data_IF_043364313367
#
_entry.id   IF_043364313367
#
_cell.length_a   1.000
_cell.length_b   1.000
_cell.length_c   1.000
_cell.angle_alpha   90.00
_cell.angle_beta   90.00
_cell.angle_gamma   90.00
#
_symmetry.space_group_name_H-M   'P 1'
#
loop_
_entity.id
_entity.type
_entity.pdbx_description
1 polymer ?
#
# COMPACT_ATOMS: atom_id res chain seq x y z
N UNK A 1 37.90 7.00 -19.11
CA UNK A 1 38.32 7.30 -17.58
C UNK A 1 37.14 8.49 -16.84
N UNK A 2 36.30 8.12 -15.65
CA UNK A 2 36.10 9.10 -15.02
C UNK A 2 37.11 9.83 -14.24
N UNK A 3 36.16 11.51 -14.52
CA UNK A 3 37.34 12.94 -13.38
C UNK A 3 36.87 12.00 -12.09
N UNK A 4 38.12 12.65 -11.12
CA UNK A 4 38.43 12.48 -10.46
C UNK A 4 36.82 12.95 -9.12
N UNK A 5 36.30 14.18 -9.89
CA UNK A 5 35.40 14.96 -8.94
C UNK A 5 33.85 14.54 -9.33
N UNK A 6 33.57 13.53 -10.26
CA UNK A 6 32.01 13.26 -10.67
C UNK A 6 31.67 12.09 -9.88
N UNK A 7 30.47 12.85 -8.62
CA UNK A 7 29.66 11.91 -7.78
C UNK A 7 28.68 11.67 -8.80
N UNK A 8 27.88 10.55 -9.43
CA UNK A 8 26.72 10.06 -9.83
C UNK A 8 25.92 9.88 -8.81
N UNK A 9 24.62 11.09 -8.48
CA UNK A 9 23.82 11.24 -7.62
C UNK A 9 22.53 10.64 -8.19
N UNK A 10 22.14 9.53 -8.21
CA UNK A 10 20.52 9.24 -8.91
C UNK A 10 19.77 9.29 -7.37
N UNK A 11 19.02 10.69 -7.89
CA UNK A 11 18.27 11.11 -6.44
C UNK A 11 16.50 10.30 -7.44
N UNK A 12 16.19 9.40 -6.85
CA UNK A 12 14.84 8.77 -7.26
C UNK A 12 13.86 9.55 -6.27
N UNK A 13 12.24 10.78 -6.89
CA UNK A 13 11.64 11.24 -5.74
C UNK A 13 10.85 11.16 -6.86
N UNK A 14 9.82 10.98 -5.26
CA UNK A 14 8.21 10.49 -5.96
C UNK A 14 7.74 11.98 -6.57
N UNK A 15 7.43 12.13 -8.31
CA UNK A 15 6.80 13.10 -8.62
C UNK A 15 5.49 13.83 -8.41
N UNK A 16 4.53 12.55 -8.04
CA UNK A 16 3.34 13.09 -8.32
C UNK A 16 2.53 11.61 -8.09
N UNK A 17 1.54 11.78 -7.63
CA UNK A 17 0.41 10.60 -6.97
C UNK A 17 -0.96 10.72 -7.76
N UNK A 18 -1.63 9.52 -8.23
CA UNK A 18 -3.65 9.80 -8.19
C UNK A 18 -3.85 8.69 -6.83
N UNK A 19 -5.05 9.31 -6.00
CA UNK A 19 -5.76 8.22 -4.85
C UNK A 19 -7.07 8.51 -5.84
N UNK A 20 -7.83 7.40 -5.67
CA UNK A 20 -8.93 7.12 -5.98
C UNK A 20 -9.74 6.09 -5.30
N UNK A 21 -10.85 6.39 -4.44
CA UNK A 21 -11.86 5.55 -3.99
C UNK A 21 -13.14 5.52 -4.53
N UNK A 22 -13.05 3.78 -4.85
CA UNK A 22 -14.03 3.27 -5.28
C UNK A 22 -15.36 2.69 -4.23
N UNK A 23 -16.35 3.23 -4.11
CA UNK A 23 -17.53 2.50 -3.38
C UNK A 23 -17.90 1.55 -3.66
N UNK A 24 -18.81 0.82 -3.31
CA UNK A 24 -19.64 -0.36 -3.43
C UNK A 24 -21.43 0.25 -3.70
N UNK A 25 -22.02 -0.32 -4.48
CA UNK A 25 -23.40 0.05 -4.92
C UNK A 25 -24.03 0.64 -3.57
N UNK A 26 -23.89 0.20 -2.82
CA UNK A 26 -25.06 0.47 -1.40
C UNK A 26 -24.35 1.76 -0.38
N UNK A 27 -23.60 2.14 -0.83
CA UNK A 27 -23.48 3.04 -0.33
C UNK A 27 -23.57 4.59 -1.35
N UNK A 28 -24.58 5.90 -0.77
CA UNK A 28 -25.20 6.36 -1.50
C UNK A 28 -24.09 7.54 -1.51
N UNK A 29 -24.18 8.04 -2.61
CA UNK A 29 -23.45 9.90 -2.95
C UNK A 29 -23.33 10.56 -1.99
N UNK A 30 -24.82 10.80 -1.69
CA UNK A 30 -25.16 11.84 -0.15
C UNK A 30 -23.86 11.37 1.09
N UNK A 31 -24.04 10.24 1.68
CA UNK A 31 -23.14 9.77 2.42
C UNK A 31 -21.75 9.99 2.32
N UNK A 32 -21.17 9.74 1.35
CA UNK A 32 -19.65 9.94 0.46
C UNK A 32 -19.43 11.85 0.94
N UNK A 33 -20.91 12.85 0.74
CA UNK A 33 -20.22 14.10 0.85
C UNK A 33 -20.69 14.69 2.08
N UNK A 34 -21.62 13.69 2.66
CA UNK A 34 -21.94 14.08 4.11
C UNK A 34 -20.08 13.79 4.93
N UNK A 35 -19.51 12.63 4.72
CA UNK A 35 -18.04 12.63 5.24
C UNK A 35 -16.56 13.17 4.78
N UNK A 36 -17.30 14.01 3.78
CA UNK A 36 -16.12 14.41 3.19
C UNK A 36 -15.22 13.80 2.39
N UNK A 37 -16.03 12.79 1.64
CA UNK A 37 -14.84 11.46 1.06
C UNK A 37 -15.18 11.52 0.11
N UNK A 38 -14.14 11.76 -0.98
CA UNK A 38 -13.68 12.34 -2.45
C UNK A 38 -14.25 11.28 -3.44
N UNK A 39 -15.31 11.62 -4.15
CA UNK A 39 -15.71 11.00 -5.16
C UNK A 39 -14.90 10.97 -6.51
N UNK A 40 -14.06 11.86 -6.68
CA UNK A 40 -13.44 12.34 -7.88
C UNK A 40 -11.62 11.93 -7.57
N UNK A 41 -11.51 11.38 -8.29
CA UNK A 41 -9.77 10.98 -8.33
C UNK A 41 -9.09 11.93 -7.94
N UNK A 42 -8.45 12.09 -6.92
CA UNK A 42 -7.26 12.77 -6.32
C UNK A 42 -6.05 12.78 -6.93
N UNK A 43 -5.28 13.61 -8.05
CA UNK A 43 -4.39 13.89 -8.60
C UNK A 43 -3.31 14.99 -7.78
N UNK A 44 -2.21 14.79 -7.59
CA UNK A 44 -1.61 16.02 -7.12
C UNK A 44 -0.10 15.68 -7.09
N UNK A 45 0.80 16.74 -8.03
CA UNK A 45 2.01 17.13 -8.61
C UNK A 45 2.67 17.93 -7.70
N UNK A 46 4.26 17.42 -7.55
CA UNK A 46 4.72 18.08 -6.97
C UNK A 46 5.00 19.86 -8.08
N UNK A 47 5.59 20.55 -6.26
CA UNK A 47 6.35 21.59 -7.04
C UNK A 47 7.67 21.80 -6.97
N UNK A 48 8.13 22.58 -7.39
CA UNK A 48 9.34 23.20 -6.46
C UNK A 48 9.51 23.72 -5.36
N UNK A 49 8.15 24.39 -4.37
CA UNK A 49 8.31 24.78 -3.54
C UNK A 49 7.38 23.65 -2.45
N UNK A 50 6.85 22.64 -2.60
CA UNK A 50 6.26 21.49 -1.88
C UNK A 50 7.14 20.33 -2.48
N UNK A 51 8.26 19.83 -2.36
CA UNK A 51 8.93 18.37 -2.71
C UNK A 51 8.45 17.19 -2.46
N UNK A 52 8.11 17.30 -1.40
CA UNK A 52 7.22 16.25 -0.56
C UNK A 52 6.41 15.25 -1.02
N UNK A 53 6.23 14.63 -1.68
CA UNK A 53 5.11 14.55 -2.61
C UNK A 53 4.34 12.94 -1.97
N UNK A 54 5.79 12.36 -1.17
CA UNK A 54 5.37 10.93 -0.55
C UNK A 54 4.73 11.35 0.41
N UNK A 55 5.34 12.40 1.18
CA UNK A 55 4.05 13.23 2.75
C UNK A 55 3.01 13.53 2.38
N UNK A 56 3.02 13.97 1.46
CA UNK A 56 1.47 14.65 1.03
C UNK A 56 0.61 13.65 0.63
N UNK A 57 1.00 12.13 -0.32
CA UNK A 57 0.16 11.12 0.05
C UNK A 57 -0.15 10.73 0.77
N UNK A 58 0.66 10.27 2.07
CA UNK A 58 0.55 9.71 3.48
C UNK A 58 -0.65 10.11 3.62
N UNK A 59 -0.33 11.44 4.02
CA UNK A 59 -1.19 12.59 5.22
C UNK A 59 -2.43 12.59 3.86
N UNK A 60 -3.16 12.20 3.19
CA UNK A 60 -4.46 12.35 2.36
C UNK A 60 -4.99 10.70 2.41
N UNK A 61 -4.01 9.44 2.31
CA UNK A 61 -4.40 8.78 2.76
C UNK A 61 -4.65 8.36 4.09
N UNK A 62 -3.97 8.81 5.14
CA UNK A 62 -4.68 8.70 6.80
C UNK A 62 -5.50 9.80 6.74
N UNK A 63 -6.08 11.04 5.89
CA UNK A 63 -7.19 11.44 5.91
C UNK A 63 -8.70 10.81 5.89
N UNK A 64 -8.04 10.54 4.45
CA UNK A 64 -9.41 9.48 3.81
C UNK A 64 -9.59 8.22 4.65
N UNK A 65 -8.66 7.49 5.22
CA UNK A 65 -9.00 6.56 6.10
C UNK A 65 -9.40 6.50 7.20
N UNK A 66 -9.13 7.77 8.02
CA UNK A 66 -10.05 8.31 9.21
C UNK A 66 -11.45 8.96 8.62
N UNK A 67 -11.93 9.15 7.49
CA UNK A 67 -12.97 9.58 7.24
C UNK A 67 -14.41 8.25 6.97
N UNK A 68 -13.33 7.30 6.01
CA UNK A 68 -14.22 6.18 5.79
C UNK A 68 -14.29 5.22 7.08
N UNK A 69 -13.74 5.35 8.49
CA UNK A 69 -13.93 4.62 9.45
C UNK A 69 -14.52 5.45 10.37
N UNK A 70 -14.74 6.82 10.18
CA UNK A 70 -16.16 7.52 10.52
C UNK A 70 -17.63 7.18 9.95
N UNK A 71 -17.25 6.60 8.46
CA UNK A 71 -18.46 6.09 8.02
C UNK A 71 -18.71 5.03 8.17
N UNK A 72 -17.96 4.21 8.42
CA UNK A 72 -18.32 2.51 8.53
C UNK A 72 -18.86 2.68 9.94
N UNK A 73 -18.71 3.69 11.06
CA UNK A 73 -18.82 3.36 12.20
C UNK A 73 -20.79 3.94 12.45
N UNK A 74 -20.81 4.70 11.47
CA UNK A 74 -22.78 4.89 11.29
C UNK A 74 -23.23 3.75 11.40
N UNK A 75 -24.41 4.04 12.34
CA UNK A 75 -25.69 3.28 12.32
C UNK A 75 -27.27 3.95 12.09
N UNK A 76 -27.48 4.11 10.44
CA UNK A 76 -28.37 4.55 10.79
C UNK A 76 -29.81 4.12 11.34
N UNK A 77 -30.75 4.96 11.79
CA UNK A 77 -32.00 4.21 12.28
C UNK A 77 -32.38 2.95 11.32
N UNK A 78 -33.50 2.06 11.33
CA UNK A 78 -33.60 1.15 10.40
C UNK A 78 -35.32 1.45 9.94
N UNK A 79 -35.10 1.69 8.31
CA UNK A 79 -36.16 1.86 7.94
C UNK A 79 -36.57 0.75 7.25
N UNK A 80 -38.01 0.45 7.19
CA UNK A 80 -38.92 -0.57 6.88
C UNK A 80 -40.07 0.22 6.05
N UNK A 81 -40.61 -0.89 5.07
CA UNK A 81 -41.81 -0.04 4.24
C UNK A 81 -42.87 -1.31 5.45
N UNK A 82 -44.16 -0.28 5.07
CA UNK A 82 -45.31 -1.52 5.70
C UNK A 82 -45.49 -2.75 5.44
N UNK A 83 -45.15 -3.36 4.23
CA UNK A 83 -45.04 -4.39 3.91
C UNK A 83 -43.88 -5.26 4.28
N UNK A 84 -42.64 -4.80 4.75
CA UNK A 84 -42.10 -5.31 5.55
C UNK A 84 -41.87 -5.09 6.93
N UNK A 85 -42.82 -4.38 7.98
CA UNK A 85 -43.03 -4.55 9.24
C UNK A 85 -44.12 -5.91 9.01
N UNK A 86 -44.79 -5.87 7.90
CA UNK A 86 -45.80 -7.39 8.09
C UNK A 86 -45.28 -8.56 7.97
N UNK A 87 -44.23 -8.28 6.81
CA UNK A 87 -43.44 -9.59 7.09
C UNK A 87 -42.70 -10.05 8.27
N UNK A 88 -41.98 -9.09 9.00
CA UNK A 88 -41.29 -9.07 9.95
C UNK A 88 -41.99 -9.68 11.20
N UNK A 89 -43.52 -8.58 11.42
CA UNK A 89 -44.14 -9.39 12.11
C UNK A 89 -44.85 -10.48 12.31
N UNK A 90 -44.94 -11.20 11.12
CA UNK A 90 -45.48 -12.59 11.03
C UNK A 90 -44.40 -13.66 10.97
N UNK A 91 -43.51 -13.16 10.52
CA UNK A 91 -42.28 -14.41 10.26
C UNK A 91 -42.13 -15.15 11.78
N UNK A 92 -41.75 -16.44 12.12
CA UNK A 92 -42.06 -17.07 13.05
C UNK A 92 -40.56 -17.68 13.30
N UNK A 93 -40.02 -18.07 12.29
CA UNK A 93 -38.76 -18.53 12.11
C UNK A 93 -37.40 -17.60 11.25
N UNK A 94 -36.13 -17.77 11.94
CA UNK A 94 -34.91 -17.03 11.24
C UNK A 94 -34.42 -17.24 10.23
N UNK A 95 -34.36 -16.56 9.42
CA UNK A 95 -34.35 -16.81 8.24
C UNK A 95 -32.96 -17.06 7.60
N UNK A 96 -32.31 -17.09 8.68
CA UNK A 96 -30.71 -17.90 8.29
C UNK A 96 -30.68 -18.84 8.56
N UNK A 97 -30.73 -19.02 10.26
CA UNK A 97 -30.67 -21.04 10.28
C UNK A 97 -32.31 -21.46 10.35
N UNK A 98 -33.47 -20.77 10.11
CA UNK A 98 -34.79 -21.42 10.18
C UNK A 98 -35.05 -21.63 11.56
N UNK A 99 -34.50 -21.79 12.81
CA UNK A 99 -34.68 -21.71 13.95
C UNK A 99 -35.97 -21.14 14.41
N UNK A 100 -36.93 -20.95 15.32
CA UNK A 100 -38.07 -20.26 16.14
C UNK A 100 -37.56 -19.44 17.14
N UNK A 101 -38.22 -18.53 17.79
CA UNK A 101 -37.30 -17.34 19.01
C UNK A 101 -37.77 -17.79 19.82
N UNK A 102 -37.48 -17.00 21.24
CA UNK A 102 -37.10 -17.47 22.13
C UNK A 102 -36.68 -16.51 23.01
N UNK A 103 -37.40 -16.29 24.25
CA UNK A 103 -37.19 -15.37 25.17
C UNK A 103 -35.35 -14.93 25.27
N UNK A 104 -34.29 -16.14 25.37
CA UNK A 104 -33.12 -15.80 24.93
C UNK A 104 -32.44 -15.13 23.89
N UNK A 105 -33.50 -15.89 22.92
CA UNK A 105 -32.53 -15.59 21.46
C UNK A 105 -33.73 -15.03 20.73
N UNK A 106 -33.66 -13.25 21.12
CA UNK A 106 -35.00 -12.89 20.62
C UNK A 106 -34.61 -12.45 18.91
N UNK A 107 -36.01 -12.34 18.78
CA UNK A 107 -36.69 -11.21 16.91
C UNK A 107 -36.03 -10.50 16.89
N UNK A 108 -34.86 -10.44 15.81
CA UNK A 108 -33.77 -8.67 15.33
C UNK A 108 -34.20 -8.69 14.40
N UNK A 109 -34.36 -7.50 13.87
CA UNK A 109 -34.64 -6.78 12.38
C UNK A 109 -33.25 -6.67 12.08
N UNK A 110 -32.58 -7.31 11.28
CA UNK A 110 -31.24 -7.28 10.20
C UNK A 110 -31.24 -5.77 9.43
N UNK A 111 -30.64 -5.21 9.44
CA UNK A 111 -30.67 -3.73 8.62
C UNK A 111 -29.11 -3.47 8.26
N UNK A 112 -29.00 -2.16 7.14
CA UNK A 112 -27.69 -1.91 6.82
C UNK A 112 -27.91 -0.99 7.69
N UNK A 113 -26.20 -0.68 8.34
CA UNK A 113 -25.71 0.74 9.18
C UNK A 113 -25.78 1.58 8.81
N UNK A 114 -25.38 1.71 7.03
CA UNK A 114 -25.28 2.91 6.25
C UNK A 114 -26.31 3.40 5.56
N UNK A 115 -27.49 2.51 5.32
CA UNK A 115 -28.43 3.20 4.25
C UNK A 115 -29.84 2.76 5.49
N UNK A 116 -29.81 2.10 6.27
CA UNK A 116 -30.88 2.04 7.21
C UNK A 116 -32.00 1.08 6.59
N UNK A 117 -31.88 0.36 5.18
CA UNK A 117 -32.61 -0.41 5.10
C UNK A 117 -32.34 -1.66 5.27
N UNK A 118 -33.70 -2.22 5.65
CA UNK A 118 -34.39 -3.32 6.42
C UNK A 118 -33.55 -4.90 5.24
N UNK A 119 -33.23 -5.78 5.85
CA UNK A 119 -32.90 -6.96 4.82
C UNK A 119 -33.48 -7.94 5.57
N UNK A 120 -33.24 -8.33 6.72
CA UNK A 120 -34.04 -9.42 6.98
C UNK A 120 -34.36 -10.19 8.16
N UNK A 121 -34.47 -10.92 8.99
CA UNK A 121 -35.09 -10.96 9.97
C UNK A 121 -33.89 -12.50 10.50
N UNK A 122 -33.22 -11.88 11.61
CA UNK A 122 -32.50 -13.08 12.36
C UNK A 122 -32.71 -12.96 13.60
N UNK A 123 -32.83 -14.21 14.58
CA UNK A 123 -32.60 -14.51 15.70
C UNK A 123 -31.15 -13.39 16.28
N UNK A 124 -30.83 -13.41 17.46
CA UNK A 124 -29.90 -11.78 18.00
C UNK A 124 -28.68 -13.21 18.00
N UNK A 125 -28.54 -14.05 18.19
CA UNK A 125 -27.34 -15.20 17.51
C UNK A 125 -26.87 -15.56 16.22
N UNK A 126 -27.96 -15.40 15.57
CA UNK A 126 -27.80 -15.33 13.92
C UNK A 126 -27.20 -13.57 13.33
N UNK A 127 -27.81 -12.76 13.75
CA UNK A 127 -27.47 -11.36 13.58
C UNK A 127 -25.98 -10.97 14.35
N UNK A 128 -25.60 -11.72 15.14
CA UNK A 128 -24.72 -11.23 15.71
C UNK A 128 -22.88 -11.91 15.08
N UNK A 129 -23.63 -12.88 14.28
CA UNK A 129 -22.50 -13.97 13.62
C UNK A 129 -22.61 -13.32 12.07
N UNK A 130 -23.47 -12.43 11.45
CA UNK A 130 -23.46 -11.32 10.35
C UNK A 130 -23.15 -10.67 10.51
N UNK A 131 -22.51 -10.15 11.06
CA UNK A 131 -21.13 -8.80 11.55
C UNK A 131 -20.26 -8.85 10.58
N UNK A 132 -19.98 -8.44 9.45
CA UNK A 132 -19.24 -8.65 8.34
C UNK A 132 -18.03 -7.49 9.12
N UNK A 133 -16.75 -8.05 8.97
CA UNK A 133 -15.52 -7.18 9.08
C UNK A 133 -15.60 -6.20 7.98
N UNK A 134 -15.66 -4.86 8.31
CA UNK A 134 -15.37 -3.48 7.89
C UNK A 134 -13.98 -3.69 7.29
N UNK A 135 -13.29 -4.32 6.19
CA UNK A 135 -12.39 -4.33 5.68
C UNK A 135 -12.37 -3.39 4.40
N UNK A 136 -11.38 -2.17 4.62
CA UNK A 136 -11.57 -1.83 3.20
C UNK A 136 -10.32 -2.26 2.56
N UNK A 137 -10.38 -2.86 1.19
CA UNK A 137 -9.07 -3.22 0.61
C UNK A 137 -8.23 -1.78 0.01
N UNK A 138 -7.40 -2.04 -0.15
CA UNK A 138 -6.79 -0.83 -0.75
C UNK A 138 -5.88 -1.02 -1.73
N UNK A 139 -5.51 -0.85 -3.23
CA UNK A 139 -4.80 -0.99 -4.19
C UNK A 139 -4.03 -0.65 -4.89
N UNK A 140 -2.78 -0.98 -4.56
CA UNK A 140 -1.64 0.15 -5.03
C UNK A 140 -1.23 -0.43 -6.51
N UNK A 141 -1.36 0.28 -7.79
CA UNK A 141 -0.77 -0.12 -8.85
C UNK A 141 0.94 -0.11 -9.31
N UNK A 142 1.21 1.03 -8.66
CA UNK A 142 3.06 0.99 -8.39
C UNK A 142 3.94 0.77 -6.90
N UNK A 143 3.41 -0.52 -6.30
CA UNK A 143 4.27 -0.81 -5.09
C UNK A 143 5.18 -1.45 -5.33
N UNK A 144 5.07 -2.14 -6.40
CA UNK A 144 6.39 -3.04 -6.89
C UNK A 144 7.83 -2.71 -6.61
N UNK A 145 9.07 -3.49 -6.01
CA UNK A 145 10.38 -2.57 -5.89
C UNK A 145 10.23 -1.44 -5.58
N UNK A 146 11.36 -0.37 -5.85
CA UNK A 146 11.94 0.50 -5.13
C UNK A 146 10.92 1.92 -4.64
N UNK A 147 9.60 1.53 -5.63
CA UNK A 147 8.80 2.28 -5.01
C UNK A 147 8.13 2.33 -3.80
N UNK A 148 7.68 1.20 -3.12
CA UNK A 148 7.22 1.28 -2.01
C UNK A 148 8.21 1.44 -0.65
N UNK A 149 9.50 2.18 -1.02
CA UNK A 149 10.37 2.67 -0.04
C UNK A 149 9.92 4.04 0.43
N UNK A 150 9.56 5.01 -0.76
CA UNK A 150 9.17 5.84 -0.19
C UNK A 150 7.80 6.53 0.36
N UNK A 151 7.45 5.44 0.20
CA UNK A 151 5.53 5.45 0.92
C UNK A 151 5.88 4.73 2.63
N UNK A 152 6.62 4.00 2.48
CA UNK A 152 6.81 3.21 3.92
C UNK A 152 7.28 3.89 4.88
N UNK A 153 8.46 4.77 4.41
CA UNK A 153 9.46 5.75 5.00
C UNK A 153 8.52 6.42 5.69
N UNK A 154 7.61 7.26 4.85
CA UNK A 154 6.59 8.61 5.11
C UNK A 154 5.41 7.56 6.41
N UNK A 155 5.09 6.54 6.01
CA UNK A 155 4.04 5.73 6.84
C UNK A 155 4.32 5.35 8.33
N UNK A 156 5.27 5.44 8.48
CA UNK A 156 6.59 5.24 9.58
C UNK A 156 6.91 6.70 9.83
N UNK A 157 6.97 7.52 9.52
CA UNK A 157 7.37 9.04 9.46
C UNK A 157 6.81 9.55 11.12
N UNK A 158 7.43 9.70 12.11
CA UNK A 158 6.79 10.33 13.71
C UNK A 158 7.23 8.96 14.07
N UNK A 159 6.81 7.20 14.28
CA UNK A 159 7.05 6.91 14.54
C UNK A 159 8.29 6.09 15.09
N UNK A 160 9.21 6.39 13.62
CA UNK A 160 10.26 5.90 13.49
C UNK A 160 11.49 6.96 14.40
N UNK A 161 10.74 8.07 14.22
CA UNK A 161 11.91 9.00 14.97
C UNK A 161 11.35 9.02 16.70
N UNK A 162 10.67 8.00 16.92
CA UNK A 162 10.42 8.18 18.87
C UNK A 162 11.63 7.35 19.29
N UNK A 163 12.01 8.13 20.20
CA UNK A 163 13.19 8.04 21.21
C UNK A 163 13.41 6.87 22.45
N UNK A 164 12.14 6.45 22.22
CA UNK A 164 12.03 5.01 23.12
C UNK A 164 11.37 4.00 22.36
N UNK A 165 11.80 2.39 22.72
CA UNK A 165 11.24 1.05 22.30
C UNK A 165 9.80 1.09 22.84
N UNK A 166 9.09 1.21 22.20
CA UNK A 166 7.43 0.90 22.17
C UNK A 166 6.98 -0.27 23.24
N UNK A 167 6.27 0.37 24.13
CA UNK A 167 5.62 -0.90 25.16
C UNK A 167 4.93 -2.30 24.45
N UNK A 168 5.20 -3.09 25.46
CA UNK A 168 4.88 -4.80 24.85
C UNK A 168 3.46 -4.68 23.94
N UNK A 169 2.69 -3.79 24.86
CA UNK A 169 0.91 -3.88 24.48
C UNK A 169 1.02 -3.29 22.44
N UNK A 170 2.05 -2.58 22.24
CA UNK A 170 2.34 -1.81 20.69
C UNK A 170 2.56 -3.18 19.97
N UNK A 171 3.39 -3.97 20.26
CA UNK A 171 3.78 -5.16 19.26
C UNK A 171 2.84 -6.30 19.21
N UNK A 172 1.42 -5.95 19.51
CA UNK A 172 0.02 -6.58 18.87
C UNK A 172 0.07 -6.52 17.11
N UNK A 173 0.26 -7.43 16.66
CA UNK A 173 -0.24 -7.96 15.21
C UNK A 173 -1.68 -8.24 14.96
N UNK A 174 -2.19 -7.13 14.12
CA UNK A 174 -3.33 -7.51 13.71
C UNK A 174 -3.73 -8.37 12.98
N UNK A 175 -2.74 -8.72 12.00
CA UNK A 175 -2.63 -9.59 10.82
C UNK A 175 -2.66 -11.30 11.32
N UNK A 176 -2.10 -10.96 12.69
CA UNK A 176 -1.67 -12.91 13.00
C UNK A 176 -2.96 -12.78 14.56
N UNK A 177 -3.05 -11.42 14.89
CA UNK A 177 -3.98 -11.45 16.20
C UNK A 177 -3.41 -11.96 17.18
N UNK A 178 -2.06 -11.78 17.92
CA UNK A 178 -1.14 -12.14 18.28
C UNK A 178 -0.65 -10.78 18.92
N UNK A 179 -0.41 -11.12 20.42
CA UNK A 179 0.83 -10.43 21.17
C UNK A 179 2.43 -10.84 20.85
N UNK A 180 3.51 -10.02 20.99
CA UNK A 180 5.01 -10.26 21.29
C UNK A 180 5.15 -11.32 22.16
N UNK A 181 5.58 -12.06 22.36
CA UNK A 181 5.78 -13.55 23.34
C UNK A 181 7.05 -12.59 24.27
N UNK A 182 6.72 -12.63 25.84
CA UNK A 182 7.83 -11.91 26.73
C UNK A 182 9.30 -12.11 26.65
N UNK A 183 9.41 -13.43 26.27
CA UNK A 183 10.98 -13.63 25.92
C UNK A 183 11.67 -12.90 25.09
N UNK A 184 10.39 -12.59 23.67
CA UNK A 184 11.45 -11.55 22.68
C UNK A 184 11.03 -10.09 23.12
N UNK A 185 9.92 -9.39 23.39
CA UNK A 185 10.17 -8.54 24.38
C UNK A 185 11.54 -8.18 25.06
N UNK A 186 11.57 -9.27 25.70
CA UNK A 186 13.08 -8.82 26.69
C UNK A 186 14.27 -9.00 25.50
N UNK A 187 14.28 -9.84 24.62
CA UNK A 187 15.45 -9.34 23.81
C UNK A 187 15.45 -8.24 22.94
N UNK A 188 14.23 -7.73 22.62
CA UNK A 188 14.29 -6.26 21.65
C UNK A 188 14.79 -5.26 22.83
N UNK A 189 14.34 -5.31 24.32
CA UNK A 189 15.01 -4.67 25.13
C UNK A 189 16.45 -4.46 25.37
N UNK A 190 17.07 -5.93 25.28
CA UNK A 190 17.95 -5.97 25.57
C UNK A 190 18.84 -5.26 24.14
N UNK A 191 18.69 -5.88 23.43
CA UNK A 191 19.10 -5.18 21.63
C UNK A 191 19.24 -3.82 21.53
N UNK A 192 18.12 -3.30 21.86
CA UNK A 192 17.75 -1.72 21.84
C UNK A 192 19.00 -1.09 22.94
N UNK A 193 19.43 -1.62 24.20
CA UNK A 193 20.41 -0.97 25.31
C UNK A 193 21.99 -1.55 24.85
N UNK A 194 21.98 -2.49 23.91
CA UNK A 194 23.10 -2.58 23.83
C UNK A 194 23.65 -2.13 22.84
N UNK A 195 22.94 -2.11 21.58
CA UNK A 195 23.92 -0.85 20.29
C UNK A 195 23.24 0.35 20.78
N UNK A 196 22.40 0.98 21.55
CA UNK A 196 22.56 2.53 22.22
C UNK A 196 21.73 2.84 21.01
N UNK A 197 20.58 2.17 20.38
CA UNK A 197 19.59 2.85 19.32
C UNK A 197 19.00 4.11 19.98
N UNK A 198 18.93 5.25 19.48
CA UNK A 198 18.35 6.59 19.44
C UNK A 198 16.90 6.24 18.88
N UNK A 199 16.68 5.87 18.28
CA UNK A 199 15.23 6.26 17.60
C UNK A 199 14.72 4.42 17.03
N UNK A 200 13.44 4.30 16.92
CA UNK A 200 12.86 3.07 16.55
C UNK A 200 13.42 2.87 14.99
N UNK A 201 13.53 3.69 14.03
CA UNK A 201 14.10 3.65 12.97
C UNK A 201 15.49 3.15 12.83
N UNK A 202 16.35 3.07 13.76
CA UNK A 202 16.90 2.44 13.43
C UNK A 202 17.36 0.96 14.14
N UNK A 203 16.44 0.85 15.10
CA UNK A 203 15.74 -0.49 15.37
C UNK A 203 15.33 -1.15 14.41
N UNK A 204 14.27 -0.60 13.72
CA UNK A 204 14.01 -1.45 12.42
C UNK A 204 14.54 -1.58 11.16
N UNK A 205 15.71 -1.06 11.10
CA UNK A 205 16.69 -1.20 9.86
C UNK A 205 17.10 -2.30 10.57
N UNK A 206 17.61 -2.87 12.10
CA UNK A 206 18.39 -4.05 12.27
C UNK A 206 17.44 -5.64 11.82
N UNK A 207 16.24 -5.23 12.30
CA UNK A 207 15.16 -6.08 12.24
C UNK A 207 14.75 -6.24 10.56
N UNK A 208 15.00 -5.73 9.89
CA UNK A 208 14.96 -5.80 8.33
C UNK A 208 16.19 -6.66 7.98
N UNK A 209 16.93 -5.77 8.68
CA UNK A 209 18.58 -6.47 7.87
C UNK A 209 18.38 -8.15 8.13
N UNK A 210 18.22 -8.31 9.69
CA UNK A 210 17.95 -9.84 10.05
C UNK A 210 17.26 -10.76 8.61
N UNK A 211 15.53 -10.32 8.93
CA UNK A 211 14.78 -11.13 8.13
C UNK A 211 15.21 -10.94 6.76
N UNK A 212 16.00 -9.84 5.92
CA UNK A 212 16.29 -10.35 5.20
C UNK A 212 17.76 -11.46 4.56
N UNK A 213 18.62 -11.25 5.50
CA UNK A 213 19.52 -12.34 5.70
C UNK A 213 19.05 -13.64 5.86
N UNK A 214 17.69 -13.74 6.68
CA UNK A 214 17.31 -15.62 6.74
C UNK A 214 16.84 -16.02 5.66
N UNK A 215 15.62 -14.82 4.91
CA UNK A 215 15.42 -15.11 3.54
C UNK A 215 16.21 -15.30 2.15
N UNK A 216 17.51 -14.82 2.47
CA UNK A 216 19.08 -15.11 1.39
C UNK A 216 19.15 -16.26 1.86
N UNK A 217 19.37 -16.64 3.10
CA UNK A 217 19.70 -18.00 3.73
C UNK A 217 19.29 -19.00 3.10
N UNK A 218 17.85 -18.98 3.21
CA UNK A 218 16.90 -19.85 2.63
C UNK A 218 16.69 -20.02 1.65
N UNK A 219 16.45 -19.09 0.95
CA UNK A 219 16.41 -19.14 -0.57
C UNK A 219 17.79 -19.00 -1.61
N UNK A 220 19.02 -18.95 -1.00
CA UNK A 220 19.80 -18.66 -1.94
C UNK A 220 21.23 -19.73 -1.27
N UNK A 221 21.09 -20.35 0.20
CA UNK A 221 21.67 -20.42 0.52
C UNK A 221 23.27 -19.49 0.76
N UNK A 222 23.33 -18.37 0.94
CA UNK A 222 24.07 -17.50 1.08
C UNK A 222 24.22 -16.48 2.43
N UNK A 223 24.94 -16.33 2.93
CA UNK A 223 24.40 -14.96 4.31
C UNK A 223 24.73 -13.54 3.45
N UNK A 224 23.91 -13.31 3.18
CA UNK A 224 24.23 -11.32 2.86
C UNK A 224 25.36 -10.81 2.95
N UNK A 225 25.40 -10.66 4.80
CA UNK A 225 26.35 -9.95 5.78
C UNK A 225 27.87 -10.49 5.34
N UNK A 226 28.38 -11.34 4.25
CA UNK A 226 29.85 -11.59 3.97
C UNK A 226 29.89 -10.73 2.73
N UNK A 227 28.53 -10.20 2.00
CA UNK A 227 29.10 -9.29 1.15
C UNK A 227 28.97 -7.74 1.05
N UNK A 228 29.37 -7.04 0.93
CA UNK A 228 30.11 -5.38 0.82
C UNK A 228 28.79 -4.54 0.19
N UNK A 229 28.21 -5.52 -1.19
CA UNK A 229 26.94 -4.74 -1.70
C UNK A 229 26.07 -6.05 -2.42
N UNK A 230 25.06 -5.46 -2.81
CA UNK A 230 24.01 -6.40 -3.00
C UNK A 230 24.20 -6.44 -4.08
N UNK A 231 24.59 -6.00 -5.65
CA UNK A 231 25.47 -6.17 -6.61
C UNK A 231 26.37 -7.56 -6.59
N UNK A 232 27.23 -7.78 -5.94
CA UNK A 232 28.57 -8.49 -5.43
C UNK A 232 27.39 -9.84 -4.74
N UNK A 233 26.47 -9.51 -3.78
CA UNK A 233 25.78 -10.89 -3.62
C UNK A 233 24.97 -11.42 -4.45
N UNK A 234 24.42 -10.89 -5.34
CA UNK A 234 22.87 -11.11 -6.94
C UNK A 234 24.39 -11.83 -7.71
N UNK A 235 25.27 -11.27 -7.26
CA UNK A 235 26.22 -11.78 -8.72
C UNK A 235 26.77 -13.18 -8.40
N UNK A 236 27.26 -13.38 -7.32
CA UNK A 236 27.36 -14.81 -6.51
C UNK A 236 26.09 -15.84 -6.14
N UNK A 237 24.50 -15.39 -5.82
CA UNK A 237 23.47 -15.95 -6.33
C UNK A 237 23.11 -16.13 -7.66
N UNK A 238 23.56 -15.60 -8.63
CA UNK A 238 23.36 -15.98 -10.09
C UNK A 238 24.13 -17.22 -10.20
N UNK A 239 25.68 -16.80 -10.00
CA UNK A 239 27.04 -17.80 -10.49
C UNK A 239 26.51 -18.91 -9.49
N UNK A 240 25.82 -19.58 -8.58
CA UNK A 240 25.27 -20.85 -7.96
C UNK A 240 24.15 -20.88 -8.39
N UNK A 241 23.69 -20.34 -9.01
CA UNK A 241 22.24 -20.65 -9.58
C UNK A 241 22.37 -21.44 -10.94
N UNK A 242 23.24 -20.78 -12.11
CA UNK A 242 23.66 -20.99 -13.01
C UNK A 242 24.76 -21.53 -13.64
N UNK A 243 25.13 -22.27 -12.28
CA UNK A 243 26.42 -22.95 -11.90
C UNK A 243 27.65 -22.63 -13.58
N UNK A 244 27.76 -21.51 -14.09
CA UNK A 244 28.01 -21.57 -15.11
C UNK A 244 29.59 -21.05 -14.44
N UNK A 245 30.71 -21.70 -15.31
CA UNK A 245 32.18 -21.21 -14.80
C UNK A 245 32.48 -20.06 -16.12
N UNK A 246 32.91 -18.89 -15.32
CA UNK A 246 33.58 -17.65 -16.03
C UNK A 246 34.92 -18.20 -16.50
N UNK A 247 35.09 -17.69 -18.05
CA UNK A 247 36.26 -17.54 -18.42
C UNK A 247 36.90 -16.25 -17.74
N UNK A 248 38.27 -15.84 -17.68
CA UNK A 248 38.91 -15.00 -17.48
C UNK A 248 39.57 -14.62 -18.62
N UNK A 249 38.99 -13.48 -18.67
CA UNK A 249 39.29 -12.18 -19.59
C UNK A 249 40.99 -11.66 -19.87
N UNK A 250 41.68 -12.86 -20.30
CA UNK A 250 42.92 -12.54 -20.00
C UNK A 250 43.35 -11.78 -21.88
N UNK A 251 42.51 -11.40 -22.72
CA UNK A 251 42.71 -10.94 -23.83
C UNK A 251 42.26 -9.10 -23.81
N UNK A 252 42.93 -8.81 -24.20
CA UNK A 252 42.45 -6.61 -24.11
C UNK A 252 41.50 -6.32 -25.08
N UNK A 253 41.62 -7.11 -26.58
CA UNK A 253 40.73 -6.99 -27.51
C UNK A 253 39.01 -7.96 -27.24
N UNK A 254 39.19 -8.54 -26.37
CA UNK A 254 37.74 -9.64 -25.87
C UNK A 254 37.46 -8.32 -24.52
N UNK A 255 37.98 -7.84 -23.70
CA UNK A 255 37.67 -6.72 -23.21
C UNK A 255 36.71 -5.21 -23.74
N UNK A 256 37.82 -4.72 -24.86
CA UNK A 256 37.18 -4.20 -25.61
C UNK A 256 36.20 -4.33 -26.48
N UNK A 257 35.73 -5.48 -26.73
CA UNK A 257 35.05 -5.96 -27.46
C UNK A 257 33.30 -5.83 -26.72
N UNK A 258 33.42 -6.39 -25.28
CA UNK A 258 32.26 -6.09 -24.30
C UNK A 258 31.92 -5.03 -23.60
N UNK A 259 33.68 -3.73 -23.64
CA UNK A 259 32.80 -1.97 -23.18
C UNK A 259 31.84 -1.42 -23.70
N UNK A 260 32.76 -2.27 -25.63
CA UNK A 260 31.71 -1.32 -26.56
C UNK A 260 30.40 -2.03 -27.03
N UNK A 261 30.37 -3.25 -26.44
CA UNK A 261 28.94 -3.72 -26.51
C UNK A 261 27.94 -3.19 -25.24
N UNK A 262 28.56 -2.56 -24.20
CA UNK A 262 27.70 -2.15 -23.04
C UNK A 262 26.65 -1.02 -23.49
N UNK A 263 25.40 -0.51 -23.73
CA UNK A 263 24.82 -0.38 -23.45
C UNK A 263 23.99 0.33 -23.03
N UNK A 264 23.32 1.81 -22.40
CA UNK A 264 21.98 1.55 -20.95
C UNK A 264 21.04 1.07 -21.98
N UNK A 265 19.78 1.81 -20.97
CA UNK A 265 18.26 1.11 -21.44
C UNK A 265 17.81 2.72 -23.12
N UNK A 266 17.52 2.11 -23.64
CA UNK A 266 16.77 3.13 -25.07
C UNK A 266 15.80 3.82 -24.57
N UNK A 267 16.17 5.29 -24.27
CA UNK A 267 15.02 6.07 -23.69
C UNK A 267 14.94 7.03 -24.58
N UNK A 268 13.70 6.65 -25.63
CA UNK A 268 13.06 7.73 -26.55
C UNK A 268 11.96 8.51 -25.75
N UNK A 269 12.12 9.65 -25.46
CA UNK A 269 11.19 10.42 -25.69
C UNK A 269 10.64 11.35 -26.84
N UNK A 270 9.30 10.49 -27.30
CA UNK A 270 8.70 10.87 -28.33
C UNK A 270 7.94 12.13 -27.88
N UNK A 271 7.99 13.20 -28.60
CA UNK A 271 7.14 13.83 -28.74
C UNK A 271 5.90 14.31 -29.36
N UNK A 272 4.77 13.78 -29.21
CA UNK A 272 4.04 13.78 -30.23
C UNK A 272 3.71 15.07 -30.91
N UNK A 273 4.01 15.26 -32.70
CA UNK A 273 3.81 16.35 -32.85
C UNK A 273 2.75 16.60 -33.58
N UNK A 274 1.58 17.64 -32.90
CA UNK A 274 0.43 17.82 -33.31
C UNK A 274 0.67 19.06 -34.33
N UNK A 275 0.62 19.31 -35.64
CA UNK A 275 0.28 20.29 -36.60
C UNK A 275 -1.35 20.69 -36.91
N UNK A 276 -1.85 21.86 -35.95
CA UNK A 276 -3.02 22.35 -36.34
C UNK A 276 -3.27 22.62 -37.66
N UNK A 277 -4.35 22.44 -38.74
CA UNK A 277 -4.57 22.88 -40.23
C UNK A 277 -5.53 24.27 -39.96
N UNK A 278 -4.32 25.61 -39.98
CA UNK A 278 -5.42 26.61 -38.94
C UNK A 278 -4.69 27.51 -40.68
N UNK A 279 -5.44 28.41 -41.10
CA UNK A 279 -5.21 29.82 -42.02
C UNK A 279 -4.07 30.61 -42.13
N UNK A 280 -3.65 30.56 -40.90
CA UNK A 280 -2.21 31.49 -40.28
C UNK A 280 -0.98 30.61 -40.10
N UNK A 281 -0.79 29.69 -40.70
CA UNK A 281 0.17 28.72 -40.93
C UNK A 281 0.90 29.11 -41.87
N UNK A 282 2.30 28.81 -42.59
CA UNK A 282 2.69 28.91 -43.72
C UNK A 282 2.21 27.73 -44.73
N UNK A 283 2.15 26.23 -44.45
CA UNK A 283 1.60 25.20 -44.93
C UNK A 283 -0.09 25.00 -44.64
N UNK A 284 -0.55 25.43 -44.92
CA UNK A 284 -2.24 25.57 -44.55
C UNK A 284 -2.86 25.10 -45.78
N UNK A 285 -3.31 23.60 -45.50
CA UNK A 285 -4.37 22.70 -46.80
C UNK A 285 -5.69 23.07 -46.61
N UNK A 286 -5.91 23.56 -47.57
CA UNK A 286 -7.21 24.31 -48.56
C UNK A 286 -8.39 23.14 -48.28
N UNK A 287 -7.72 22.09 -48.41
CA UNK A 287 -8.68 20.75 -48.72
C UNK A 287 -8.95 19.72 -47.75
N UNK A 288 -8.58 20.32 -46.29
CA UNK A 288 -8.57 19.93 -45.22
C UNK A 288 -9.57 20.71 -44.29
N UNK A 289 -10.76 20.28 -43.41
CA UNK A 289 -11.08 21.25 -42.37
C UNK A 289 -10.23 21.80 -41.73
N UNK A 290 -10.64 23.26 -41.50
CA UNK A 290 -9.93 24.47 -40.59
C UNK A 290 -10.11 23.63 -38.78
N UNK A 291 -8.82 23.59 -38.40
CA UNK A 291 -8.45 23.30 -36.86
C UNK A 291 -9.21 24.27 -36.52
#
# INVERSE_FOLDING_TARGET
MKGQNTTIIQNHKLMSYGIYVNEEDDISTELLEEFDIPTEPIIYRGTGDEPDVARHFVEQIVNIGKKVTKLLKTNKPIIMTAEEVQRYVTCQHCNLCNGGFSAANSKIADHNNLSGKYQQKLSNTCNLKCQTLKLVPCFFYNLSNYESYFIVTELGWGKLEEDTLTEKEDFYSTLTKKNIEKNEYVHARKVWGNFGYRTLGEYSDLYVFENFRDICMMSYNLVQAYYYTAPGFNYDVTLKYTRIGLELLSDYDMLLMFERGIHGDFVQPSMRYVKANNITVEDYDKMKEDS
#
